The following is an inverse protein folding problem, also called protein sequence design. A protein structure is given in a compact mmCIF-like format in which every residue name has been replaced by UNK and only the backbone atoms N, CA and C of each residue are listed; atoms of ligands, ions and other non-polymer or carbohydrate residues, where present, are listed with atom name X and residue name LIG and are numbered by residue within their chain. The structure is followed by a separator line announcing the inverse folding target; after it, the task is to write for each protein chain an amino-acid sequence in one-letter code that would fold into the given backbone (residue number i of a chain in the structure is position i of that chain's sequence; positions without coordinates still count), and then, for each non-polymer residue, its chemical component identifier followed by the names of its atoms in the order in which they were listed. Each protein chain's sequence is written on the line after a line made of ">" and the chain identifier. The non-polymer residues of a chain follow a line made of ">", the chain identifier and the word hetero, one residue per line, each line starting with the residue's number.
data_IF_110184388772
#
_entry.id   IF_110184388772
#
_cell.length_a   1.000
_cell.length_b   1.000
_cell.length_c   1.000
_cell.angle_alpha   90.00
_cell.angle_beta   90.00
_cell.angle_gamma   90.00
#
_symmetry.space_group_name_H-M   'P 1'
#
loop_
_entity.id
_entity.type
_entity.pdbx_description
1 polymer ?
#
# COMPACT_ATOMS: atom_id res chain seq x y z
N UNK A 1 29.49 -50.29 68.12
CA UNK A 1 30.80 -49.82 67.96
C UNK A 1 31.24 -49.25 66.84
N UNK A 2 30.72 -47.68 66.24
CA UNK A 2 30.88 -46.68 66.10
C UNK A 2 32.10 -46.48 65.11
N UNK A 3 32.44 -46.78 63.47
CA UNK A 3 33.54 -46.52 62.55
C UNK A 3 33.92 -45.27 61.82
N UNK A 4 34.10 -44.21 62.86
CA UNK A 4 34.57 -42.82 62.23
C UNK A 4 35.03 -42.37 60.55
N UNK A 5 34.92 -42.52 59.80
CA UNK A 5 35.14 -42.66 57.99
C UNK A 5 35.84 -40.00 58.62
N UNK A 6 36.94 -40.29 58.25
CA UNK A 6 37.60 -38.99 58.06
C UNK A 6 37.39 -37.96 57.50
N UNK A 7 36.63 -36.99 57.59
CA UNK A 7 36.29 -36.24 56.49
C UNK A 7 37.16 -35.43 55.92
N UNK A 8 38.64 -35.91 55.87
CA UNK A 8 39.54 -34.78 55.01
C UNK A 8 39.97 -35.32 53.75
N UNK A 9 39.31 -35.97 52.82
CA UNK A 9 39.77 -36.41 51.64
C UNK A 9 38.61 -35.23 50.46
N UNK A 10 37.20 -34.79 50.81
CA UNK A 10 36.75 -34.14 50.47
C UNK A 10 36.93 -32.54 49.91
N UNK A 11 38.25 -32.16 50.59
CA UNK A 11 37.94 -30.71 50.88
C UNK A 11 39.51 -29.91 49.56
N UNK A 12 39.93 -31.18 48.72
CA UNK A 12 41.23 -31.55 47.77
C UNK A 12 40.58 -31.38 46.42
N UNK A 13 39.02 -32.47 46.22
CA UNK A 13 38.78 -31.76 44.85
C UNK A 13 38.13 -30.79 44.53
N UNK A 14 37.34 -29.73 45.17
CA UNK A 14 37.23 -28.73 45.10
C UNK A 14 37.51 -27.34 44.54
N UNK A 15 38.75 -27.39 45.38
CA UNK A 15 40.02 -26.64 44.88
C UNK A 15 40.14 -26.27 43.43
N UNK A 16 40.58 -27.32 42.46
CA UNK A 16 41.03 -28.02 41.32
C UNK A 16 39.77 -27.42 40.28
N UNK A 17 38.36 -27.66 40.47
CA UNK A 17 37.35 -27.02 39.35
C UNK A 17 37.48 -25.24 39.14
N UNK A 18 37.97 -24.62 40.00
CA UNK A 18 38.15 -23.30 39.35
C UNK A 18 39.12 -22.64 39.15
N UNK A 19 40.13 -23.67 38.79
CA UNK A 19 41.97 -23.29 37.79
C UNK A 19 41.37 -23.34 36.67
N UNK A 20 40.38 -24.19 36.11
CA UNK A 20 40.38 -24.35 34.31
C UNK A 20 39.01 -23.58 33.90
N UNK A 21 38.23 -22.47 34.60
CA UNK A 21 37.76 -21.44 34.08
C UNK A 21 38.36 -20.27 33.53
N UNK A 22 39.12 -19.70 34.81
CA UNK A 22 40.05 -18.73 34.69
C UNK A 22 41.11 -18.72 33.31
N UNK A 23 41.73 -20.11 32.85
CA UNK A 23 42.32 -20.02 31.45
C UNK A 23 41.86 -19.68 30.21
N UNK A 24 40.22 -20.13 30.03
CA UNK A 24 39.92 -19.89 29.25
C UNK A 24 39.42 -18.39 28.83
N UNK A 25 38.68 -17.56 30.02
CA UNK A 25 39.06 -16.28 30.05
C UNK A 25 39.79 -15.46 29.96
N UNK A 26 41.10 -15.54 30.45
CA UNK A 26 42.32 -14.83 30.35
C UNK A 26 42.30 -14.70 28.76
N UNK A 27 42.53 -16.25 27.96
CA UNK A 27 42.55 -16.42 26.49
C UNK A 27 41.75 -15.38 25.80
N UNK A 28 40.42 -15.10 26.04
CA UNK A 28 39.60 -13.81 25.49
C UNK A 28 39.41 -12.85 25.54
N UNK A 29 40.02 -12.41 26.58
CA UNK A 29 40.07 -11.08 26.55
C UNK A 29 42.28 -10.61 26.38
N UNK A 30 43.08 -11.54 26.28
CA UNK A 30 44.22 -11.41 25.59
C UNK A 30 44.08 -11.14 24.27
N UNK A 31 42.89 -12.05 23.64
CA UNK A 31 42.93 -12.04 22.29
C UNK A 31 41.71 -10.68 21.77
N UNK A 32 40.75 -9.77 22.43
CA UNK A 32 39.90 -8.92 22.51
C UNK A 32 40.74 -7.44 22.60
N UNK A 33 42.25 -7.71 23.48
CA UNK A 33 42.70 -6.95 23.52
C UNK A 33 43.88 -6.23 22.49
N UNK A 34 44.37 -7.74 21.80
CA UNK A 34 45.21 -7.91 20.40
C UNK A 34 43.98 -6.89 19.51
N UNK A 35 42.72 -7.37 19.26
CA UNK A 35 42.01 -7.01 18.59
C UNK A 35 41.87 -5.05 18.44
N UNK A 36 41.73 -5.03 19.95
CA UNK A 36 41.24 -3.57 20.06
C UNK A 36 42.95 -2.63 19.33
N UNK A 37 44.25 -3.31 19.89
CA UNK A 37 45.57 -3.07 19.37
C UNK A 37 45.49 -2.73 17.80
N UNK A 38 44.74 -3.74 16.97
CA UNK A 38 44.86 -4.05 15.47
C UNK A 38 43.53 -2.95 15.24
N UNK A 39 43.37 -2.40 15.47
CA UNK A 39 41.75 -1.33 15.54
C UNK A 39 40.50 -2.35 14.93
N UNK A 40 40.92 -3.43 15.31
CA UNK A 40 39.72 -4.57 14.64
C UNK A 40 38.41 -4.38 15.74
N UNK A 41 38.23 -3.51 15.88
CA UNK A 41 36.84 -3.54 16.91
C UNK A 41 35.38 -3.90 16.71
N UNK A 42 35.28 -4.63 15.83
CA UNK A 42 34.51 -6.10 15.52
C UNK A 42 34.77 -7.03 16.05
N UNK A 43 35.89 -7.44 15.66
CA UNK A 43 36.23 -8.60 16.40
C UNK A 43 36.39 -8.42 18.03
N UNK A 44 37.36 -7.26 18.59
CA UNK A 44 37.43 -7.34 19.66
C UNK A 44 35.95 -7.22 20.54
N UNK A 45 34.85 -6.67 20.20
CA UNK A 45 33.36 -7.02 20.59
C UNK A 45 33.06 -8.54 20.52
N UNK A 46 33.33 -8.85 19.52
CA UNK A 46 33.32 -10.57 19.42
C UNK A 46 33.83 -11.36 20.82
N UNK A 47 35.09 -11.19 20.95
CA UNK A 47 36.18 -11.79 22.20
C UNK A 47 35.65 -11.30 23.18
N UNK A 48 35.45 -9.72 23.66
CA UNK A 48 34.88 -9.53 24.70
C UNK A 48 33.80 -10.12 25.36
N UNK A 49 32.30 -10.40 24.14
CA UNK A 49 31.37 -10.74 24.53
C UNK A 49 31.65 -12.41 25.07
N UNK A 50 32.46 -12.76 24.45
CA UNK A 50 32.85 -14.22 24.75
C UNK A 50 33.72 -14.61 25.97
N UNK A 51 34.39 -13.30 26.24
CA UNK A 51 34.68 -13.44 27.89
C UNK A 51 34.05 -13.16 28.80
N UNK A 52 32.90 -12.45 28.52
CA UNK A 52 32.05 -12.18 29.68
C UNK A 52 30.77 -13.32 29.59
N UNK A 53 30.46 -14.02 28.43
CA UNK A 53 29.85 -15.46 28.65
C UNK A 53 30.58 -16.04 29.21
N UNK A 54 31.94 -16.53 29.47
CA UNK A 54 32.74 -17.15 30.61
C UNK A 54 32.49 -17.29 32.03
N UNK A 55 33.11 -15.58 32.16
CA UNK A 55 32.68 -14.67 33.26
C UNK A 55 32.58 -13.27 33.08
N UNK A 56 30.73 -13.87 33.85
CA UNK A 56 29.99 -12.38 33.43
C UNK A 56 30.28 -11.50 34.57
N UNK A 57 30.72 -11.88 35.45
CA UNK A 57 31.73 -11.13 36.44
C UNK A 57 32.95 -9.58 36.49
N UNK A 58 33.65 -10.33 35.12
CA UNK A 58 34.70 -9.44 34.67
C UNK A 58 34.65 -8.26 34.28
N UNK A 59 35.36 -7.47 35.28
CA UNK A 59 34.99 -5.85 35.27
C UNK A 59 35.71 -5.54 34.35
N UNK A 60 36.58 -5.79 33.79
CA UNK A 60 37.72 -5.80 32.42
C UNK A 60 36.87 -6.22 31.12
N UNK A 61 36.18 -7.14 31.13
CA UNK A 61 35.38 -7.51 30.12
C UNK A 61 34.96 -6.68 29.99
N UNK A 62 33.69 -6.35 30.58
CA UNK A 62 32.59 -5.47 30.84
C UNK A 62 33.11 -4.13 29.64
N UNK A 63 33.99 -3.45 31.16
CA UNK A 63 34.98 -2.14 30.52
C UNK A 63 35.23 -1.86 28.84
N UNK A 64 35.75 -3.67 28.69
CA UNK A 64 36.74 -3.49 27.44
C UNK A 64 35.40 -3.45 26.27
N UNK A 65 34.46 -4.61 26.32
CA UNK A 65 33.26 -4.58 25.45
C UNK A 65 32.22 -3.25 24.77
N UNK A 66 32.64 -2.47 26.20
CA UNK A 66 31.78 -1.25 25.85
C UNK A 66 32.61 -0.02 25.05
N UNK A 67 33.67 0.02 25.40
CA UNK A 67 35.01 0.81 24.93
C UNK A 67 35.11 0.33 23.07
N UNK A 68 34.87 -0.91 23.25
CA UNK A 68 35.46 -1.66 21.47
C UNK A 68 33.58 -1.57 20.92
N UNK A 69 32.32 -1.80 21.46
CA UNK A 69 31.11 -1.51 20.95
C UNK A 69 31.50 0.04 20.78
N UNK A 70 31.70 1.15 21.20
CA UNK A 70 31.73 2.68 21.21
C UNK A 70 32.41 2.59 19.56
N UNK A 71 34.34 2.69 19.74
CA UNK A 71 34.75 2.31 18.37
C UNK A 71 34.16 1.67 17.49
N UNK A 72 33.38 0.62 17.44
CA UNK A 72 32.85 -0.46 16.24
C UNK A 72 31.76 0.44 15.50
N UNK A 73 30.66 1.12 16.88
CA UNK A 73 30.12 2.09 16.14
C UNK A 73 30.14 3.24 15.27
N UNK A 74 31.65 3.95 15.88
CA UNK A 74 31.51 4.98 14.98
C UNK A 74 32.66 4.92 13.88
N UNK A 75 33.25 3.34 13.67
CA UNK A 75 33.89 2.88 12.64
C UNK A 75 32.71 2.83 11.06
N UNK A 76 31.81 1.72 12.24
CA UNK A 76 30.26 1.47 11.39
C UNK A 76 29.40 2.95 10.46
N UNK A 77 29.45 3.50 11.51
CA UNK A 77 29.22 4.86 11.00
C UNK A 77 29.97 5.80 10.15
N UNK A 78 30.75 5.60 10.31
CA UNK A 78 31.53 6.67 9.13
C UNK A 78 31.64 5.87 7.53
N UNK A 79 31.42 5.02 8.30
CA UNK A 79 31.20 4.06 6.55
C UNK A 79 30.02 4.26 6.03
N UNK A 80 29.04 4.07 6.98
CA UNK A 80 27.49 4.67 6.70
C UNK A 80 27.25 5.61 5.68
N UNK A 81 27.67 7.19 6.43
CA UNK A 81 28.25 8.55 5.81
C UNK A 81 28.72 8.02 4.44
N UNK A 82 29.95 7.30 4.18
CA UNK A 82 30.23 7.48 3.00
C UNK A 82 29.60 7.08 1.73
N UNK A 83 28.85 5.87 2.42
CA UNK A 83 27.64 5.04 1.54
C UNK A 83 26.89 5.98 0.96
N UNK A 84 26.34 6.71 1.83
CA UNK A 84 24.90 7.98 1.88
C UNK A 84 25.17 8.88 1.31
N UNK A 85 26.94 9.48 1.18
CA UNK A 85 27.39 10.53 0.37
C UNK A 85 27.96 10.06 -1.16
N UNK A 86 27.48 8.71 -1.65
CA UNK A 86 28.01 8.46 -2.62
C UNK A 86 26.78 7.46 -3.55
N UNK A 87 25.88 7.73 -2.67
CA UNK A 87 24.12 7.56 -2.84
C UNK A 87 23.52 6.00 -2.70
N UNK A 88 24.73 4.89 -2.01
CA UNK A 88 24.83 3.83 -2.10
C UNK A 88 23.84 3.53 -0.61
N UNK A 89 22.12 4.07 -0.85
CA UNK A 89 21.70 4.13 0.38
C UNK A 89 21.15 2.57 0.96
N UNK A 90 21.19 1.59 -0.03
CA UNK A 90 21.40 0.22 0.69
C UNK A 90 22.21 0.03 1.69
N UNK A 91 23.13 0.05 1.25
CA UNK A 91 25.06 -0.16 2.12
C UNK A 91 24.82 0.64 3.23
N UNK A 92 24.61 2.14 3.00
CA UNK A 92 24.19 3.00 4.30
C UNK A 92 23.41 2.42 5.40
N UNK A 93 22.00 1.90 5.26
CA UNK A 93 21.82 1.72 6.17
C UNK A 93 21.79 0.31 6.55
N UNK A 94 22.36 -0.22 5.68
CA UNK A 94 23.27 -1.39 6.44
C UNK A 94 24.38 -0.80 7.87
N UNK A 95 24.99 -0.28 6.99
CA UNK A 95 25.78 0.22 8.16
C UNK A 95 25.39 1.08 9.43
N UNK A 96 24.44 2.25 9.18
CA UNK A 96 23.91 2.29 9.95
C UNK A 96 23.12 1.85 11.25
N UNK A 97 22.55 0.69 10.68
CA UNK A 97 21.83 -0.28 11.46
C UNK A 97 22.90 -1.00 12.66
N UNK A 98 24.18 -1.52 12.11
CA UNK A 98 25.32 -1.54 12.94
C UNK A 98 25.42 -1.47 14.26
N UNK A 99 25.77 0.05 13.32
CA UNK A 99 26.62 1.48 14.40
C UNK A 99 25.14 1.56 15.41
N UNK A 100 23.76 1.75 15.06
CA UNK A 100 22.97 1.97 16.28
C UNK A 100 22.72 0.90 17.31
N UNK A 101 22.97 -0.18 16.43
CA UNK A 101 22.92 -1.34 17.59
C UNK A 101 23.95 -1.58 18.67
N UNK A 102 24.99 -1.34 18.12
CA UNK A 102 26.17 -0.87 18.80
C UNK A 102 26.41 0.16 19.85
N UNK A 103 25.25 1.17 19.75
CA UNK A 103 25.70 2.60 20.30
C UNK A 103 23.93 2.79 20.27
N UNK A 104 22.94 2.51 20.64
CA UNK A 104 21.96 2.86 21.01
C UNK A 104 21.48 4.64 21.23
N UNK A 105 22.10 4.70 22.05
CA UNK A 105 22.04 6.06 22.78
C UNK A 105 22.13 7.38 22.30
N UNK A 106 23.27 6.60 20.86
CA UNK A 106 23.34 8.42 20.23
C UNK A 106 22.12 8.85 19.06
N UNK A 107 21.77 9.99 19.54
CA UNK A 107 20.68 10.27 18.50
C UNK A 107 20.80 10.63 17.23
N UNK A 108 22.11 10.71 16.97
CA UNK A 108 22.62 11.20 15.55
C UNK A 108 22.88 9.94 14.75
N UNK A 109 23.32 8.98 14.96
CA UNK A 109 22.96 7.66 14.21
C UNK A 109 21.80 7.09 13.92
N UNK A 110 20.83 7.36 15.06
CA UNK A 110 19.39 6.75 15.02
C UNK A 110 18.39 7.98 13.86
N UNK A 111 19.20 9.34 13.91
CA UNK A 111 18.51 10.30 13.13
C UNK A 111 18.61 10.12 11.80
N UNK A 112 20.05 9.86 11.46
CA UNK A 112 20.89 9.08 10.46
C UNK A 112 20.28 8.15 9.72
N UNK A 113 20.02 7.59 10.26
CA UNK A 113 19.18 5.35 9.90
C UNK A 113 18.08 6.31 9.45
N UNK A 114 17.25 6.19 10.46
CA UNK A 114 15.79 6.93 9.87
C UNK A 114 16.15 7.68 8.74
N UNK A 115 16.43 9.06 8.69
CA UNK A 115 16.59 9.28 7.30
C UNK A 115 17.33 8.73 5.69
N UNK A 116 17.75 8.06 6.27
CA UNK A 116 18.20 7.23 5.29
C UNK A 116 17.44 6.04 4.83
N UNK A 117 16.50 5.80 5.68
CA UNK A 117 15.61 4.50 5.49
C UNK A 117 14.63 5.04 4.84
N UNK A 118 13.87 6.72 4.62
CA UNK A 118 13.13 7.46 4.09
C UNK A 118 13.61 7.82 2.68
N UNK A 119 14.94 8.27 2.34
CA UNK A 119 15.32 7.92 1.12
C UNK A 119 15.46 6.84 0.17
N UNK A 120 15.83 5.60 1.22
CA UNK A 120 15.15 4.07 0.20
C UNK A 120 13.62 4.58 0.01
N UNK A 121 12.93 4.54 0.62
CA UNK A 121 11.35 4.26 0.61
C UNK A 121 11.02 5.65 -0.36
N UNK A 122 11.40 6.86 -0.49
CA UNK A 122 11.51 7.64 -1.68
C UNK A 122 12.16 7.53 -2.77
N UNK A 123 13.50 6.40 -2.86
CA UNK A 123 13.68 6.20 -3.98
C UNK A 123 13.35 5.09 -5.28
N UNK A 124 13.17 4.17 -4.09
CA UNK A 124 12.40 2.86 -4.46
C UNK A 124 11.08 3.13 -5.35
N UNK A 125 11.36 3.37 -6.74
CA UNK A 125 10.51 3.51 -7.18
C UNK A 125 9.77 2.02 -8.23
N UNK A 126 9.43 1.24 -7.25
CA UNK A 126 8.65 -0.30 -7.85
C UNK A 126 6.95 -0.21 -6.69
N UNK A 127 6.04 -0.41 -6.88
CA UNK A 127 4.86 -1.20 -7.47
C UNK A 127 4.82 -1.22 -8.92
N UNK A 128 4.49 -3.08 -9.37
CA UNK A 128 4.41 -3.06 -10.51
C UNK A 128 3.63 -2.23 -11.44
N UNK A 129 3.01 -1.22 -10.69
CA UNK A 129 2.35 -0.62 -12.10
C UNK A 129 2.51 1.23 -12.44
N UNK A 130 3.95 1.65 -11.41
CA UNK A 130 4.13 2.86 -11.92
C UNK A 130 3.57 3.98 -11.27
N UNK A 131 2.74 3.76 -9.99
CA UNK A 131 1.91 4.75 -9.18
C UNK A 131 2.33 5.16 -7.65
N UNK A 132 2.82 6.10 -7.04
CA UNK A 132 3.10 5.80 -6.15
C UNK A 132 1.70 5.56 -4.41
N UNK A 133 2.00 5.68 -3.98
CA UNK A 133 1.20 4.69 -2.86
C UNK A 133 -0.25 6.05 -2.66
N UNK A 134 -0.11 6.84 -2.57
CA UNK A 134 -0.72 8.43 -2.55
C UNK A 134 -1.67 7.95 -3.96
N UNK A 135 -0.88 7.93 -4.87
CA UNK A 135 -1.65 8.28 -6.50
C UNK A 135 -2.74 6.80 -6.90
N UNK A 136 -2.16 5.56 -5.79
CA UNK A 136 -2.83 4.53 -5.94
C UNK A 136 -4.43 4.64 -5.22
N UNK A 137 -3.91 5.22 -3.96
CA UNK A 137 -5.15 5.85 -3.19
C UNK A 137 -6.00 6.37 -3.34
N UNK A 138 -5.42 7.61 -4.51
CA UNK A 138 -6.20 8.87 -5.45
C UNK A 138 -6.95 7.94 -6.15
N UNK A 139 -6.54 7.01 -6.93
CA UNK A 139 -7.31 6.29 -8.05
C UNK A 139 -8.29 5.31 -7.89
N UNK A 140 -7.52 4.77 -6.17
CA UNK A 140 -8.93 3.92 -5.72
C UNK A 140 -10.33 4.56 -5.90
N UNK A 141 -9.78 5.98 -4.97
CA UNK A 141 -10.69 7.35 -4.58
C UNK A 141 -11.50 7.58 -6.13
N UNK A 142 -10.78 7.62 -7.00
CA UNK A 142 -11.28 8.14 -8.46
C UNK A 142 -12.41 6.97 -9.41
N UNK A 143 -11.99 6.06 -9.06
CA UNK A 143 -12.62 4.63 -9.11
C UNK A 143 -13.87 3.98 -8.13
N UNK A 144 -13.51 4.40 -7.57
CA UNK A 144 -14.85 3.96 -5.98
C UNK A 144 -15.80 4.83 -6.00
N UNK A 145 -17.51 4.69 -6.48
CA UNK A 145 -17.73 5.76 -6.87
C UNK A 145 -18.24 6.35 -5.34
N UNK A 146 -18.09 7.40 -5.09
CA UNK A 146 -18.12 8.16 -3.87
C UNK A 146 -19.65 7.55 -2.84
N UNK A 147 -19.29 7.21 -1.39
CA UNK A 147 -19.95 6.31 -0.73
C UNK A 147 -21.40 6.51 -0.46
N UNK A 148 -22.17 6.01 -0.90
CA UNK A 148 -23.86 6.27 -1.28
C UNK A 148 -24.35 6.27 -2.23
N UNK A 149 -23.69 6.66 -3.64
CA UNK A 149 -24.12 6.61 -4.91
C UNK A 149 -24.16 5.29 -5.61
N UNK A 150 -23.94 4.25 -4.75
CA UNK A 150 -24.31 2.76 -5.60
C UNK A 150 -25.88 2.58 -5.54
N UNK A 151 -26.42 2.06 -6.65
CA UNK A 151 -27.71 1.65 -6.77
C UNK A 151 -27.74 -0.14 -6.05
N UNK A 152 -28.54 -0.18 -4.71
CA UNK A 152 -28.73 -1.32 -4.25
C UNK A 152 -28.82 -2.61 -5.24
N UNK A 153 -27.58 -3.87 -4.52
CA UNK A 153 -28.06 -5.13 -5.72
C UNK A 153 -28.33 -6.31 -5.35
N UNK A 154 -29.70 -5.50 -4.37
CA UNK A 154 -30.68 -6.38 -3.60
C UNK A 154 -31.40 -6.87 -4.49
N UNK A 155 -31.90 -8.85 -4.39
CA UNK A 155 -32.47 -8.94 -5.52
C UNK A 155 -34.25 -9.18 -5.40
N UNK A 156 -34.75 -8.84 -6.14
CA UNK A 156 -36.46 -8.22 -6.50
C UNK A 156 -36.74 -9.83 -6.24
N UNK A 157 -37.87 -10.16 -6.13
CA UNK A 157 -39.02 -11.26 -6.00
C UNK A 157 -38.62 -12.02 -7.17
N UNK A 158 -38.75 -13.36 -6.79
CA UNK A 158 -38.38 -14.44 -8.13
C UNK A 158 -39.35 -14.26 -9.02
N UNK A 159 -40.65 -13.70 -8.92
CA UNK A 159 -41.15 -13.51 -10.26
C UNK A 159 -42.01 -12.20 -9.88
N UNK A 160 -42.32 -11.32 -11.05
CA UNK A 160 -43.19 -10.08 -11.13
C UNK A 160 -43.44 -9.87 -12.50
N UNK A 161 -45.03 -9.93 -12.80
CA UNK A 161 -45.21 -9.99 -14.10
C UNK A 161 -46.16 -8.40 -13.88
N UNK A 162 -45.93 -7.14 -14.89
CA UNK A 162 -46.50 -6.17 -14.85
C UNK A 162 -46.75 -6.52 -17.00
N UNK A 163 -48.57 -6.28 -17.08
CA UNK A 163 -49.31 -6.08 -18.05
C UNK A 163 -49.87 -4.89 -18.28
N UNK A 164 -49.33 -4.06 -19.38
CA UNK A 164 -49.97 -2.87 -20.08
C UNK A 164 -49.86 -1.79 -18.75
N UNK A 165 -48.69 -1.94 -18.31
CA UNK A 165 -48.68 -0.86 -16.70
C UNK A 165 -47.85 0.43 -17.26
N UNK A 166 -48.49 1.39 -16.57
CA UNK A 166 -47.54 2.55 -16.85
C UNK A 166 -46.05 2.35 -16.64
N UNK A 167 -45.48 3.14 -17.62
CA UNK A 167 -43.88 2.56 -17.04
C UNK A 167 -43.21 3.18 -15.70
N UNK A 168 -43.68 4.59 -15.41
CA UNK A 168 -43.41 5.70 -13.78
C UNK A 168 -44.33 4.32 -12.86
N UNK A 169 -45.23 3.80 -13.44
CA UNK A 169 -45.60 2.89 -12.21
C UNK A 169 -44.72 1.80 -11.75
N UNK A 170 -44.54 1.13 -12.70
CA UNK A 170 -43.54 0.04 -12.81
C UNK A 170 -42.27 0.25 -12.34
N UNK A 171 -41.61 1.32 -12.47
CA UNK A 171 -40.37 1.79 -12.14
C UNK A 171 -40.51 1.95 -10.45
N UNK A 172 -41.46 2.81 -10.04
CA UNK A 172 -41.88 3.14 -8.73
C UNK A 172 -42.26 2.12 -7.87
N UNK A 173 -42.80 0.72 -8.08
CA UNK A 173 -42.74 -0.62 -7.43
C UNK A 173 -41.95 -0.90 -7.54
N UNK A 174 -41.19 -1.07 -8.41
CA UNK A 174 -39.73 -2.17 -8.26
C UNK A 174 -38.59 -1.06 -7.38
N UNK A 175 -38.80 0.04 -7.14
CA UNK A 175 -38.09 0.83 -6.76
C UNK A 175 -38.29 1.23 -4.66
N UNK A 176 -39.86 1.18 -4.62
CA UNK A 176 -40.00 0.90 -3.28
C UNK A 176 -39.52 -0.71 -2.92
N UNK A 177 -39.56 -1.67 -3.63
CA UNK A 177 -39.12 -3.29 -2.96
C UNK A 177 -38.00 -3.25 -2.98
N UNK A 178 -37.13 -2.08 -3.50
CA UNK A 178 -35.16 -2.52 -3.35
C UNK A 178 -35.15 -0.90 -2.59
N UNK A 179 -35.63 -0.51 -2.13
CA UNK A 179 -35.98 0.79 -0.65
C UNK A 179 -35.60 1.72 -1.37
N UNK A 180 -35.37 2.38 -2.63
CA UNK A 180 -34.69 3.04 -3.43
C UNK A 180 -35.83 4.50 -3.70
N UNK A 181 -35.52 5.54 -3.54
CA UNK A 181 -36.45 6.69 -4.09
C UNK A 181 -35.88 6.91 -5.49
N UNK A 182 -37.18 7.69 -5.96
CA UNK A 182 -37.17 8.08 -7.59
C UNK A 182 -37.81 9.13 -7.58
N UNK A 183 -37.11 9.92 -8.52
CA UNK A 183 -37.42 11.22 -9.18
C UNK A 183 -37.63 10.71 -10.37
N UNK A 184 -38.31 11.75 -11.20
CA UNK A 184 -38.74 11.33 -12.56
C UNK A 184 -38.21 13.38 -12.96
N UNK A 185 -37.98 13.33 -14.35
CA UNK A 185 -37.50 14.51 -15.03
C UNK A 185 -38.84 15.18 -15.88
N UNK A 186 -39.60 16.34 -15.33
CA UNK A 186 -40.53 17.21 -16.25
C UNK A 186 -40.69 16.63 -17.42
N UNK A 187 -39.76 16.29 -17.98
CA UNK A 187 -39.78 15.59 -20.02
C UNK A 187 -40.40 14.15 -19.56
N UNK A 188 -40.59 13.48 -18.54
CA UNK A 188 -40.65 12.15 -18.42
C UNK A 188 -42.16 11.88 -18.49
N UNK A 189 -42.52 10.85 -19.86
CA UNK A 189 -43.69 10.87 -20.46
C UNK A 189 -44.00 9.11 -19.81
N UNK A 190 -44.90 8.44 -19.30
CA UNK A 190 -45.09 7.59 -18.94
C UNK A 190 -45.21 6.76 -20.15
N UNK A 191 -45.31 5.40 -20.47
CA UNK A 191 -45.55 4.60 -21.61
C UNK A 191 -45.83 3.29 -21.31
N UNK A 192 -47.25 2.29 -22.18
CA UNK A 192 -47.64 1.39 -21.37
C UNK A 192 -46.48 0.68 -21.57
N UNK A 193 -46.12 -0.44 -20.90
CA UNK A 193 -45.01 -1.55 -21.03
C UNK A 193 -45.69 -2.87 -20.58
N UNK A 194 -45.19 -4.13 -21.21
CA UNK A 194 -45.62 -5.70 -20.34
C UNK A 194 -43.81 -5.97 -20.40
N UNK A 195 -43.66 -6.44 -19.19
CA UNK A 195 -42.35 -7.25 -18.74
C UNK A 195 -42.57 -7.96 -17.92
N UNK A 196 -42.03 -8.80 -18.03
CA UNK A 196 -41.73 -10.03 -16.90
C UNK A 196 -40.14 -10.32 -16.20
N UNK A 197 -40.37 -9.91 -14.94
CA UNK A 197 -38.98 -10.00 -14.26
C UNK A 197 -39.03 -10.84 -13.13
N UNK A 198 -37.90 -12.26 -14.06
CA UNK A 198 -37.23 -13.41 -13.42
C UNK A 198 -35.95 -13.39 -12.38
N UNK A 199 -35.78 -13.75 -11.12
CA UNK A 199 -34.33 -13.69 -10.60
C UNK A 199 -33.90 -12.66 -10.85
N UNK A 200 -33.94 -11.63 -11.06
CA UNK A 200 -33.13 -10.19 -11.48
C UNK A 200 -32.97 -9.45 -10.26
N UNK A 201 -31.66 -8.57 -9.97
CA UNK A 201 -31.58 -7.02 -9.17
C UNK A 201 -32.20 -6.11 -10.06
N UNK A 202 -32.86 -5.25 -9.14
CA UNK A 202 -33.34 -3.83 -8.92
C UNK A 202 -32.90 -3.28 -10.13
N UNK A 203 -30.86 -2.87 -10.18
CA UNK A 203 -30.75 -2.27 -11.64
C UNK A 203 -30.67 -2.93 -12.76
N UNK A 204 -30.91 -3.97 -12.75
CA UNK A 204 -31.45 -5.24 -14.22
C UNK A 204 -32.57 -5.07 -14.92
N UNK A 205 -33.46 -4.88 -13.77
CA UNK A 205 -34.92 -4.45 -13.85
C UNK A 205 -34.72 -3.20 -14.76
N UNK A 206 -34.74 -2.35 -13.82
CA UNK A 206 -34.69 -0.73 -14.59
C UNK A 206 -34.04 -0.46 -15.87
N UNK A 207 -32.65 -1.33 -15.93
CA UNK A 207 -31.72 -1.18 -17.19
C UNK A 207 -32.78 -1.63 -18.08
N UNK A 208 -33.24 -2.84 -17.93
CA UNK A 208 -34.10 -2.91 -18.97
C UNK A 208 -35.70 -2.45 -19.41
N UNK A 209 -36.21 -1.98 -18.31
CA UNK A 209 -37.50 -0.67 -18.39
C UNK A 209 -37.00 0.51 -19.60
N UNK A 210 -35.68 0.70 -18.78
CA UNK A 210 -35.48 2.06 -19.35
C UNK A 210 -34.98 2.03 -20.68
N UNK A 211 -34.40 0.82 -21.16
CA UNK A 211 -33.84 0.97 -22.61
C UNK A 211 -34.90 0.41 -23.35
N UNK A 212 -36.36 0.56 -22.56
CA UNK A 212 -37.42 -0.42 -23.85
C UNK A 212 -38.16 1.20 -23.68
N UNK A 213 -37.83 2.32 -22.74
CA UNK A 213 -38.85 3.62 -22.78
C UNK A 213 -38.10 4.79 -22.88
N UNK A 214 -36.66 4.60 -23.62
CA UNK A 214 -36.02 5.62 -24.29
C UNK A 214 -35.79 6.74 -23.20
N UNK A 215 -35.25 6.02 -22.20
CA UNK A 215 -35.16 6.49 -20.98
C UNK A 215 -33.42 5.77 -20.35
N UNK A 216 -33.06 6.94 -20.02
CA UNK A 216 -31.79 6.67 -18.89
C UNK A 216 -31.81 6.96 -17.69
N UNK A 217 -31.50 6.25 -16.73
CA UNK A 217 -31.46 6.67 -15.34
C UNK A 217 -29.94 7.48 -14.66
N UNK A 218 -30.07 7.76 -13.70
CA UNK A 218 -28.14 8.28 -13.01
C UNK A 218 -29.00 8.38 -11.44
N UNK A 219 -28.11 8.07 -10.64
CA UNK A 219 -28.13 8.06 -8.96
C UNK A 219 -27.32 9.49 -9.15
N UNK A 220 -28.50 10.50 -7.77
CA UNK A 220 -28.39 11.63 -8.10
C UNK A 220 -28.66 11.88 -6.16
N UNK A 221 -28.65 11.02 -5.88
CA UNK A 221 -28.52 11.02 -4.32
C UNK A 221 -27.90 9.16 -3.23
N UNK A 222 -27.98 9.72 -2.11
CA UNK A 222 -27.74 8.24 -1.96
C UNK A 222 -29.07 7.81 -2.03
N UNK A 223 -29.01 6.41 -2.33
CA UNK A 223 -30.34 5.42 -2.52
C UNK A 223 -31.54 6.56 -3.22
N UNK A 224 -31.59 7.13 -4.05
CA UNK A 224 -31.60 7.77 -5.06
C UNK A 224 -31.68 8.30 -6.40
N UNK A 225 -32.35 7.97 -7.35
CA UNK A 225 -32.33 8.06 -8.58
C UNK A 225 -33.55 8.98 -9.65
N UNK A 226 -32.58 9.38 -10.64
CA UNK A 226 -33.22 9.97 -11.59
C UNK A 226 -33.89 9.61 -12.80
N UNK A 227 -35.07 9.30 -13.24
CA UNK A 227 -35.44 9.02 -14.58
C UNK A 227 -35.58 10.05 -15.34
N UNK A 228 -35.10 9.85 -16.86
CA UNK A 228 -34.20 11.14 -17.62
C UNK A 228 -34.74 10.77 -19.17
N UNK A 229 -35.33 11.52 -19.64
CA UNK A 229 -35.89 11.08 -21.34
C UNK A 229 -34.09 10.84 -22.10
N UNK A 230 -34.11 9.78 -22.95
CA UNK A 230 -32.65 9.60 -23.48
C UNK A 230 -33.25 10.86 -24.86
N UNK A 231 -32.18 11.65 -24.40
CA UNK A 231 -32.15 12.65 -25.82
C UNK A 231 -30.87 13.86 -25.23
N UNK A 232 -30.71 14.18 -26.38
CA UNK A 232 -29.18 14.66 -26.54
C UNK A 232 -28.96 15.77 -25.49
N UNK A 233 -29.94 16.58 -25.49
CA UNK A 233 -30.06 17.35 -24.52
C UNK A 233 -29.77 16.82 -23.24
N UNK A 234 -30.99 16.37 -22.90
CA UNK A 234 -31.08 15.16 -21.25
C UNK A 234 -29.37 14.65 -20.89
N UNK A 235 -28.89 14.19 -22.10
CA UNK A 235 -27.65 13.85 -21.57
C UNK A 235 -26.48 14.87 -21.54
N UNK A 236 -26.45 15.65 -21.86
CA UNK A 236 -25.62 16.63 -21.66
C UNK A 236 -26.27 17.98 -20.24
N UNK A 237 -27.06 17.51 -19.88
CA UNK A 237 -27.72 17.73 -18.64
C UNK A 237 -27.64 17.02 -17.63
N UNK A 238 -27.30 16.23 -17.52
CA UNK A 238 -27.76 14.69 -16.51
C UNK A 238 -26.07 14.20 -16.38
N UNK A 239 -25.63 14.00 -17.94
CA UNK A 239 -24.40 13.55 -17.96
C UNK A 239 -23.05 14.55 -17.54
N UNK A 240 -22.51 14.78 -16.44
CA UNK A 240 -20.94 15.58 -16.33
C UNK A 240 -20.36 15.65 -17.11
N UNK A 241 -19.81 15.75 -18.15
CA UNK A 241 -18.46 15.73 -19.00
C UNK A 241 -17.10 15.55 -18.11
N UNK A 242 -16.54 15.06 -18.23
CA UNK A 242 -15.13 15.06 -17.39
C UNK A 242 -14.50 15.04 -18.43
N UNK A 243 -13.46 16.46 -18.40
CA UNK A 243 -12.21 16.68 -18.87
C UNK A 243 -10.90 15.71 -18.23
N UNK A 244 -10.51 15.12 -19.10
CA UNK A 244 -9.36 13.75 -18.33
C UNK A 244 -7.73 14.36 -19.34
N UNK A 245 -6.86 13.84 -19.10
CA UNK A 245 -5.52 14.20 -20.03
C UNK A 245 -5.05 12.95 -19.76
N UNK A 246 -4.81 12.48 -20.75
CA UNK A 246 -3.82 10.81 -20.62
C UNK A 246 -2.48 11.13 -21.34
N UNK A 247 -1.55 10.16 -20.19
CA UNK A 247 -0.21 10.59 -21.17
C UNK A 247 0.84 9.30 -21.47
N UNK A 248 0.92 8.78 -22.78
CA UNK A 248 1.46 8.31 -23.82
C UNK A 248 2.91 7.81 -23.97
N UNK A 249 3.11 6.32 -22.68
CA UNK A 249 4.51 6.33 -22.67
C UNK A 249 5.04 5.62 -24.05
N UNK A 250 4.33 4.45 -24.36
CA UNK A 250 5.23 3.79 -25.44
C UNK A 250 4.04 3.67 -26.75
N UNK A 251 2.89 4.78 -27.11
CA UNK A 251 1.98 4.98 -28.35
C UNK A 251 2.32 6.30 -29.17
N UNK A 252 1.95 6.20 -30.35
CA UNK A 252 1.92 7.63 -31.36
C UNK A 252 0.99 8.09 -30.73
N UNK A 253 0.53 9.58 -30.39
CA UNK A 253 -0.66 10.34 -30.51
C UNK A 253 -1.64 9.85 -31.17
N UNK A 254 -1.18 10.32 -33.00
CA UNK A 254 -2.42 10.21 -33.51
C UNK A 254 -3.13 8.52 -33.62
N UNK A 255 -1.88 7.75 -33.98
CA UNK A 255 -2.78 6.84 -33.79
C UNK A 255 -3.49 5.98 -32.36
N UNK A 256 -2.93 6.38 -31.32
CA UNK A 256 -4.06 6.37 -30.34
C UNK A 256 -5.22 6.93 -30.42
N UNK A 257 -5.43 8.27 -30.75
CA UNK A 257 -6.32 9.12 -30.66
C UNK A 257 -7.60 8.44 -32.04
N UNK A 258 -6.93 7.62 -33.49
CA UNK A 258 -7.79 7.09 -34.08
C UNK A 258 -8.63 5.99 -33.69
N UNK A 259 -7.75 5.12 -33.01
CA UNK A 259 -8.23 3.80 -32.29
C UNK A 259 -9.49 4.41 -31.31
N UNK A 260 -9.07 5.36 -30.06
CA UNK A 260 -10.16 5.62 -29.27
C UNK A 260 -11.01 6.47 -30.02
N UNK A 261 -11.50 6.78 -31.25
CA UNK A 261 -12.09 7.33 -32.02
C UNK A 261 -13.26 6.20 -32.68
N UNK A 262 -12.38 5.07 -33.24
CA UNK A 262 -13.02 3.73 -33.46
C UNK A 262 -13.60 2.75 -32.26
N UNK A 263 -13.03 2.94 -31.45
CA UNK A 263 -13.42 1.72 -30.25
C UNK A 263 -14.54 2.37 -29.35
N UNK A 264 -14.33 3.68 -29.27
CA UNK A 264 -15.47 4.13 -27.88
C UNK A 264 -15.85 5.09 -28.35
N UNK A 265 -16.24 5.32 -30.01
CA UNK A 265 -16.36 6.94 -30.34
C UNK A 265 -16.38 7.91 -29.70
N UNK A 266 -14.91 7.83 -29.27
CA UNK A 266 -14.34 9.30 -28.94
C UNK A 266 -14.31 10.75 -29.65
N UNK A 267 -15.68 11.46 -29.45
CA UNK A 267 -15.54 12.56 -30.54
C UNK A 267 -14.97 14.03 -30.32
N UNK A 268 -14.60 14.03 -29.08
CA UNK A 268 -14.11 15.15 -28.53
C UNK A 268 -12.39 14.99 -27.75
N UNK A 269 -11.51 14.37 -28.72
CA UNK A 269 -10.34 14.24 -28.42
C UNK A 269 -9.52 15.08 -29.22
N UNK A 270 -8.48 15.36 -28.29
CA UNK A 270 -7.36 16.24 -28.79
C UNK A 270 -5.70 15.54 -28.38
N UNK A 271 -4.67 16.19 -29.39
CA UNK A 271 -3.54 16.18 -28.73
C UNK A 271 -3.21 17.38 -27.54
N UNK A 272 -1.75 17.44 -26.85
CA UNK A 272 -1.43 18.21 -26.19
C UNK A 272 0.04 18.74 -26.95
N UNK A 273 -0.13 19.84 -27.77
CA UNK A 273 1.17 20.15 -28.25
C UNK A 273 2.29 20.37 -27.20
N UNK A 274 3.54 19.73 -27.92
CA UNK A 274 4.85 19.46 -27.30
C UNK A 274 4.95 18.69 -26.07
N UNK A 275 3.82 17.57 -25.81
CA UNK A 275 3.96 16.46 -24.91
C UNK A 275 3.09 14.82 -25.70
N UNK A 276 3.60 14.16 -24.96
CA UNK A 276 3.15 12.72 -25.30
C UNK A 276 1.87 12.06 -24.77
N UNK A 277 0.57 13.39 -24.98
CA UNK A 277 -0.50 13.24 -24.25
C UNK A 277 -1.95 13.51 -24.87
N UNK A 278 -2.93 13.10 -24.68
CA UNK A 278 -4.12 12.88 -25.37
C UNK A 278 -5.43 13.71 -24.07
N UNK A 279 -6.06 14.56 -24.45
CA UNK A 279 -7.34 14.80 -23.42
C UNK A 279 -8.59 14.67 -24.31
N UNK A 280 -9.46 13.77 -23.34
CA UNK A 280 -10.87 13.04 -23.90
C UNK A 280 -11.68 14.10 -23.07
N UNK A 281 -12.58 14.39 -23.49
CA UNK A 281 -13.98 15.05 -22.94
C UNK A 281 -15.43 14.27 -23.14
N UNK A 282 -15.77 13.81 -22.28
CA UNK A 282 -16.66 12.93 -22.62
C UNK A 282 -17.50 12.40 -21.15
N UNK A 283 -18.03 11.38 -20.53
CA UNK A 283 -18.82 10.93 -19.68
C UNK A 283 -17.74 10.52 -19.02
N UNK A 284 -17.68 10.52 -17.72
CA UNK A 284 -17.01 9.27 -16.81
C UNK A 284 -16.97 7.93 -17.13
N UNK A 285 -17.68 7.55 -17.71
CA UNK A 285 -17.56 5.83 -18.35
C UNK A 285 -16.95 5.72 -19.37
N UNK A 286 -17.09 6.49 -20.45
CA UNK A 286 -15.88 6.21 -21.45
C UNK A 286 -14.53 7.27 -21.33
N UNK A 287 -14.50 8.07 -20.76
CA UNK A 287 -12.59 8.54 -20.04
C UNK A 287 -12.33 7.57 -19.45
N UNK A 288 -13.30 6.46 -18.51
CA UNK A 288 -12.66 5.34 -18.09
C UNK A 288 -12.24 4.29 -18.64
N UNK A 289 -13.12 3.80 -19.48
CA UNK A 289 -13.33 2.88 -20.98
C UNK A 289 -11.91 3.18 -21.50
N UNK A 290 -11.55 4.61 -21.93
CA UNK A 290 -10.28 5.16 -22.59
C UNK A 290 -9.11 4.96 -21.89
N UNK A 291 -9.07 4.89 -20.32
CA UNK A 291 -8.11 4.94 -19.65
C UNK A 291 -7.45 3.22 -19.31
N UNK A 292 -8.18 2.51 -19.96
CA UNK A 292 -7.94 1.05 -19.88
C UNK A 292 -7.60 0.27 -20.87
N UNK A 293 -8.04 1.41 -22.03
CA UNK A 293 -7.12 0.56 -23.55
C UNK A 293 -5.52 1.25 -23.91
#
# INVERSE_FOLDING_TARGET
>A
MSISVSATRWISILTIVTAFSGCATATALRDARRAEERQDYDLAVVEYTRALQRDPDSMNARTGLQRARMRASQDHFTRARRFAATGNLEQAAAEYKVAAELNPDNPVIQQEFIATQNQIRTKVPISRDGKTQLEALVERMRDQPLPGLAIPADPLPDELNFRNAASDVVIRALAQMANVNVVFDPAFRPQPINIDIRNQTFEQALRAITGSTQAFYRVTAPRTITIIPDTPAKRREYEQELVRTFYLSNADVKETMDLLRIVIDARRIGAIAGTNAITITDTAERVNAAGRL
#
